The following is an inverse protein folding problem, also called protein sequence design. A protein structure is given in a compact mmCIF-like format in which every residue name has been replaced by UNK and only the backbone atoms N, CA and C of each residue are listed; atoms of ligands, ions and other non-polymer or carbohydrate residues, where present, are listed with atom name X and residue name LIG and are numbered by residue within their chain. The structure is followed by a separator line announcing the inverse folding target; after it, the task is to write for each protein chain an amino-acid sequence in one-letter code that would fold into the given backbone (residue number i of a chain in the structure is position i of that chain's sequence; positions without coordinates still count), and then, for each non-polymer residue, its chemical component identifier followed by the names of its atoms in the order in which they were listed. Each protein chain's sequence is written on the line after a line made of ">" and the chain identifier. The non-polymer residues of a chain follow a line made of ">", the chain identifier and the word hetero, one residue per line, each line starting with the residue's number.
data_IF_228340172465
#
_entry.id   IF_228340172465
#
_cell.length_a   1.000
_cell.length_b   1.000
_cell.length_c   1.000
_cell.angle_alpha   90.00
_cell.angle_beta   90.00
_cell.angle_gamma   90.00
#
_symmetry.space_group_name_H-M   'P 1'
#
loop_
_entity.id
_entity.type
_entity.pdbx_description
1 polymer ?
#
# COMPACT_ATOMS: atom_id res chain seq x y z
N UNK A 1 16.93 -15.86 6.66
CA UNK A 1 16.40 -17.10 6.11
C UNK A 1 15.65 -15.63 4.91
N UNK A 2 15.92 -14.72 4.62
CA UNK A 2 14.58 -14.07 4.16
C UNK A 2 14.36 -13.84 2.83
N UNK A 3 16.09 -14.22 1.98
CA UNK A 3 15.69 -13.83 0.60
C UNK A 3 15.28 -14.80 -0.25
N UNK A 4 15.44 -16.31 0.01
CA UNK A 4 14.49 -17.34 -0.33
C UNK A 4 13.22 -17.15 -0.20
N UNK A 5 11.92 -16.58 0.61
CA UNK A 5 10.86 -16.48 1.09
C UNK A 5 10.09 -15.31 0.37
N UNK A 6 10.51 -14.50 -0.23
CA UNK A 6 10.63 -13.42 -1.16
C UNK A 6 10.65 -13.41 -2.68
N UNK A 7 11.02 -14.86 -2.84
CA UNK A 7 11.21 -15.24 -4.14
C UNK A 7 10.09 -15.81 -4.47
N UNK A 8 8.88 -16.37 -3.59
CA UNK A 8 7.92 -17.35 -4.01
C UNK A 8 6.39 -16.74 -3.99
N UNK A 9 6.75 -15.53 -3.55
CA UNK A 9 5.30 -14.76 -3.89
C UNK A 9 5.39 -13.53 -4.20
N UNK A 10 6.87 -13.16 -4.98
CA UNK A 10 7.38 -12.08 -6.12
C UNK A 10 7.81 -11.75 -7.04
N UNK A 11 8.58 -12.80 -7.60
CA UNK A 11 8.81 -12.78 -8.88
C UNK A 11 7.73 -13.43 -10.07
N UNK A 12 7.08 -12.71 -11.03
CA UNK A 12 6.29 -13.11 -12.01
C UNK A 12 4.75 -13.39 -11.86
N UNK A 13 4.70 -12.89 -10.66
CA UNK A 13 3.25 -13.16 -9.46
C UNK A 13 2.93 -11.55 -9.11
N UNK A 14 1.64 -11.81 -9.25
CA UNK A 14 0.81 -10.77 -9.00
C UNK A 14 -0.09 -11.01 -7.49
N UNK A 15 0.72 -10.05 -6.43
CA UNK A 15 -0.12 -9.82 -4.99
C UNK A 15 -1.45 -9.43 -4.89
N UNK A 16 -0.92 -8.22 -5.30
CA UNK A 16 -2.18 -7.11 -5.44
C UNK A 16 -2.45 -6.64 -6.40
N UNK A 17 -3.89 -6.65 -7.20
CA UNK A 17 -4.54 -5.55 -7.93
C UNK A 17 -5.56 -4.26 -7.68
N UNK A 18 -5.35 -3.35 -8.06
CA UNK A 18 -6.62 -2.45 -7.59
C UNK A 18 -7.29 -1.94 -9.05
N UNK A 19 -8.49 -1.62 -9.02
CA UNK A 19 -8.98 -0.23 -9.41
C UNK A 19 -9.01 0.77 -8.65
N UNK A 20 -8.17 2.16 -8.82
CA UNK A 20 -8.18 3.63 -8.21
C UNK A 20 -10.13 4.10 -8.49
N UNK A 21 -10.63 4.26 -7.72
CA UNK A 21 -12.19 4.81 -7.31
C UNK A 21 -12.09 6.13 -6.94
N UNK A 22 -11.03 6.57 -6.04
CA UNK A 22 -10.85 7.68 -5.04
C UNK A 22 -9.28 7.92 -5.01
N UNK A 23 -8.71 9.28 -5.37
CA UNK A 23 -7.36 9.83 -4.68
C UNK A 23 -8.37 10.80 -3.66
N UNK A 24 -7.56 10.29 -2.09
CA UNK A 24 -7.67 11.30 -1.58
C UNK A 24 -6.34 11.82 -1.06
N UNK A 25 -6.13 13.30 -0.30
CA UNK A 25 -5.02 13.63 0.64
C UNK A 25 -5.02 12.87 1.76
N UNK A 26 -4.34 13.00 2.32
CA UNK A 26 -4.10 12.52 4.00
C UNK A 26 -5.14 13.05 4.82
N UNK A 27 -5.43 13.89 4.88
CA UNK A 27 -6.14 14.65 5.33
C UNK A 27 -7.60 14.66 5.39
N UNK A 28 -8.24 14.49 4.21
CA UNK A 28 -9.35 14.09 3.41
C UNK A 28 -9.90 12.39 4.19
N UNK A 29 -8.68 11.50 3.62
CA UNK A 29 -8.36 10.19 4.49
C UNK A 29 -8.74 9.98 6.04
N UNK A 30 -7.56 10.87 6.65
CA UNK A 30 -7.53 10.85 8.28
C UNK A 30 -9.04 11.24 9.08
N UNK A 31 -9.38 11.96 8.66
CA UNK A 31 -10.88 12.50 8.55
C UNK A 31 -12.23 11.94 8.35
N UNK A 32 -12.49 11.38 7.43
CA UNK A 32 -13.58 10.62 6.57
C UNK A 32 -13.37 9.62 8.10
N UNK A 33 -15.23 9.22 8.16
CA UNK A 33 -15.63 8.14 8.82
C UNK A 33 -15.63 7.13 8.51
N UNK A 34 -15.69 7.16 6.88
CA UNK A 34 -15.20 5.44 6.25
C UNK A 34 -14.21 4.38 6.71
N UNK A 35 -12.94 5.46 6.80
CA UNK A 35 -11.55 4.77 7.73
C UNK A 35 -11.49 4.79 8.82
N UNK A 36 -12.46 5.02 9.78
CA UNK A 36 -11.92 5.00 11.24
C UNK A 36 -11.37 3.14 11.63
N UNK A 37 -12.33 2.01 10.93
CA UNK A 37 -11.87 1.34 11.07
C UNK A 37 -10.42 0.93 10.79
N UNK A 38 -9.91 1.94 9.97
CA UNK A 38 -8.51 1.40 9.29
C UNK A 38 -7.28 2.54 10.69
N UNK A 39 -7.48 2.86 11.59
CA UNK A 39 -7.23 3.78 12.33
C UNK A 39 -6.20 2.52 13.28
N UNK A 40 -4.55 2.19 13.31
CA UNK A 40 -3.64 1.07 13.86
C UNK A 40 -4.08 0.83 15.15
N UNK A 41 -4.78 -0.21 15.67
CA UNK A 41 -5.02 -0.50 17.37
C UNK A 41 -4.25 -1.76 17.79
N UNK A 42 -4.08 -2.12 19.27
CA UNK A 42 -4.28 -3.44 19.52
C UNK A 42 -5.25 -4.09 18.86
N UNK A 43 -4.61 -5.72 19.40
CA UNK A 43 -5.75 -6.61 18.71
C UNK A 43 -5.50 -7.38 19.65
N UNK A 44 -6.39 -7.86 20.68
CA UNK A 44 -6.67 -9.39 21.71
C UNK A 44 -6.56 -10.65 20.83
N UNK A 45 -6.95 -10.75 19.70
CA UNK A 45 -6.26 -11.88 18.81
C UNK A 45 -4.92 -11.67 18.23
N UNK A 46 -4.42 -12.74 19.15
CA UNK A 46 -2.89 -13.48 18.45
C UNK A 46 -2.49 -13.86 17.36
N UNK A 47 -3.79 -14.79 16.81
CA UNK A 47 -3.68 -15.69 15.10
C UNK A 47 -4.33 -14.62 13.87
N UNK A 48 -5.63 -13.95 14.29
CA UNK A 48 -5.52 -12.44 13.38
C UNK A 48 -5.57 -11.46 13.56
N UNK A 49 -4.63 -10.38 14.00
CA UNK A 49 -3.93 -9.23 14.56
C UNK A 49 -4.30 -7.72 13.14
N UNK A 50 -5.55 -8.12 12.26
CA UNK A 50 -5.65 -7.56 11.25
C UNK A 50 -5.69 -5.68 11.95
N UNK A 51 -6.13 -5.10 12.57
CA UNK A 51 -6.74 -3.98 13.70
C UNK A 51 -4.69 -3.51 13.82
N UNK A 52 -4.11 -4.20 14.34
CA UNK A 52 -2.59 -3.60 14.20
C UNK A 52 -1.98 -3.60 12.75
N UNK A 53 -2.68 -3.41 11.80
CA UNK A 53 -1.99 -2.99 10.43
C UNK A 53 -3.01 -2.42 9.64
N UNK A 54 -3.94 -0.85 10.44
CA UNK A 54 -4.60 -0.58 9.84
C UNK A 54 -3.63 0.97 9.09
N UNK A 55 -3.72 1.38 7.98
CA UNK A 55 -3.32 2.39 7.27
C UNK A 55 -3.67 3.60 7.47
N UNK A 56 -4.51 3.90 8.41
CA UNK A 56 -4.82 5.54 8.55
C UNK A 56 -4.08 5.83 9.55
N UNK A 57 -2.49 5.99 9.37
CA UNK A 57 -1.49 6.30 10.45
C UNK A 57 -1.48 7.70 10.49
N UNK A 58 -1.89 8.17 9.81
CA UNK A 58 -1.44 10.31 9.59
C UNK A 58 -2.25 10.79 9.88
N UNK A 59 -2.40 11.86 10.68
CA UNK A 59 -3.54 12.85 10.86
C UNK A 59 -2.63 14.07 11.37
N UNK A 60 -3.82 15.26 11.32
CA UNK A 60 -3.31 16.61 11.56
C UNK A 60 -3.82 17.34 12.76
N UNK A 61 -3.50 17.76 13.57
CA UNK A 61 -3.70 18.48 14.30
C UNK A 61 -3.15 19.85 14.46
N UNK A 62 -3.52 21.09 14.75
CA UNK A 62 -2.93 22.27 14.81
C UNK A 62 -1.73 22.49 13.85
N UNK A 63 -1.76 22.25 12.57
CA UNK A 63 -1.05 22.96 12.02
C UNK A 63 0.21 21.60 12.07
N UNK A 64 0.09 20.38 12.62
CA UNK A 64 1.15 19.32 12.85
C UNK A 64 0.62 18.13 12.48
N UNK A 65 1.37 17.48 11.64
CA UNK A 65 0.88 15.95 11.38
C UNK A 65 1.75 15.14 12.31
N UNK A 66 0.92 14.39 12.78
CA UNK A 66 1.40 13.55 13.67
C UNK A 66 1.38 11.81 12.75
N UNK A 67 2.19 11.07 13.25
CA UNK A 67 1.92 9.40 13.17
C UNK A 67 1.26 8.92 14.33
N UNK A 68 0.50 8.14 13.82
CA UNK A 68 -0.11 7.23 15.11
C UNK A 68 0.81 5.61 15.26
N UNK A 69 1.05 5.58 16.46
CA UNK A 69 1.85 4.06 16.80
C UNK A 69 1.52 2.84 16.08
N UNK A 70 2.08 2.49 14.83
CA UNK A 70 2.15 1.68 13.59
C UNK A 70 2.96 0.75 13.43
N UNK A 71 2.89 -0.39 12.28
CA UNK A 71 3.53 -1.24 11.74
C UNK A 71 4.98 -0.57 11.52
N UNK A 72 4.88 0.95 11.01
CA UNK A 72 6.31 1.34 10.09
C UNK A 72 6.86 2.67 11.04
N UNK A 73 5.98 2.87 11.81
CA UNK A 73 6.54 3.85 13.06
C UNK A 73 7.84 3.73 13.20
N UNK A 74 8.33 5.10 13.16
CA UNK A 74 9.31 5.51 13.80
C UNK A 74 10.50 6.11 12.75
N UNK A 75 10.05 5.65 11.60
CA UNK A 75 10.42 5.86 10.14
C UNK A 75 10.65 7.38 9.40
N UNK A 76 11.13 8.49 10.13
CA UNK A 76 10.58 9.99 9.52
C UNK A 76 10.77 10.03 8.18
N UNK A 77 11.96 9.80 7.73
CA UNK A 77 12.12 10.12 6.17
C UNK A 77 11.03 9.03 5.20
N UNK A 78 10.58 7.92 5.29
CA UNK A 78 9.56 7.11 5.10
C UNK A 78 8.28 8.15 5.20
N UNK A 79 8.06 8.59 6.11
CA UNK A 79 6.74 9.40 6.57
C UNK A 79 6.62 10.07 5.70
N UNK A 80 7.68 11.39 5.77
CA UNK A 80 7.71 12.38 5.31
C UNK A 80 7.47 11.96 3.77
N UNK A 81 7.90 11.12 2.88
CA UNK A 81 7.62 10.42 1.54
C UNK A 81 6.65 10.38 1.50
N UNK A 82 5.67 9.78 2.48
CA UNK A 82 4.16 9.20 2.18
C UNK A 82 3.52 10.16 2.29
N UNK A 83 3.54 11.41 3.16
CA UNK A 83 2.50 12.46 3.53
C UNK A 83 3.00 13.42 2.44
N UNK A 84 3.71 13.22 1.39
CA UNK A 84 3.54 13.78 -0.32
C UNK A 84 3.27 13.09 -1.15
N UNK A 85 2.73 12.01 -1.04
CA UNK A 85 1.37 11.15 -1.71
C UNK A 85 0.14 12.01 -1.16
N UNK A 86 -0.67 10.48 -2.15
CA UNK A 86 -2.18 10.27 -1.95
C UNK A 86 -2.40 8.99 -1.41
N UNK A 87 -3.80 8.85 -0.72
CA UNK A 87 -4.33 7.82 -0.10
C UNK A 87 -5.31 7.01 -1.61
N UNK A 88 -4.93 6.14 -2.22
CA UNK A 88 -5.80 5.73 -3.33
C UNK A 88 -6.81 4.38 -2.41
N UNK A 89 -8.00 4.84 -3.01
CA UNK A 89 -9.28 4.06 -2.41
C UNK A 89 -9.46 3.20 -3.69
N UNK A 90 -10.46 2.23 -3.22
CA UNK A 90 -11.16 0.83 -4.08
C UNK A 90 -11.48 0.16 -3.22
N UNK A 91 -12.70 -0.04 -4.24
CA UNK A 91 -13.64 -1.08 -4.16
C UNK A 91 -13.46 -1.95 -4.69
N UNK A 92 -12.75 -1.97 -5.95
CA UNK A 92 -12.71 -3.60 -6.40
C UNK A 92 -11.04 -3.80 -6.76
N UNK A 93 -10.68 -4.49 -5.21
CA UNK A 93 -9.69 -4.93 -5.55
C UNK A 93 -9.09 -6.40 -5.24
N UNK A 94 -8.36 -6.87 -5.02
CA UNK A 94 -7.69 -8.04 -5.37
C UNK A 94 -6.33 -8.44 -4.50
N UNK A 95 -6.33 -8.82 -2.99
CA UNK A 95 -5.76 -9.35 -2.31
C UNK A 95 -5.36 -10.66 -2.39
N UNK A 96 -4.01 -11.13 -3.25
CA UNK A 96 -3.53 -12.25 -2.94
C UNK A 96 -2.57 -12.96 -2.37
N UNK A 97 -1.92 -12.38 -1.17
CA UNK A 97 -1.51 -12.49 -0.67
C UNK A 97 -0.16 -13.20 -0.69
N UNK A 98 -0.39 -14.29 0.41
CA UNK A 98 0.77 -15.70 0.01
C UNK A 98 0.06 -16.51 -1.20
N UNK A 99 -0.74 -16.66 -1.65
CA UNK A 99 -1.23 -17.39 -2.48
C UNK A 99 -1.46 -16.32 -4.32
N UNK A 100 -0.27 -15.79 -4.19
CA UNK A 100 0.20 -14.52 -5.16
C UNK A 100 -0.06 -15.84 -6.27
N UNK A 101 -0.47 -15.34 -7.62
CA UNK A 101 -0.68 -15.88 -9.15
C UNK A 101 0.24 -15.52 -9.99
N UNK A 102 0.71 -16.64 -10.76
CA UNK A 102 1.37 -16.18 -11.95
C UNK A 102 0.85 -15.50 -12.69
N UNK A 103 1.54 -14.56 -13.50
CA UNK A 103 0.96 -13.54 -14.74
C UNK A 103 1.23 -14.64 -15.43
N UNK A 104 -0.01 -14.53 -16.69
CA UNK A 104 0.37 -15.25 -17.92
C UNK A 104 1.16 -14.70 -18.54
N UNK A 105 1.76 -15.88 -19.17
CA UNK A 105 3.30 -16.00 -20.29
C UNK A 105 3.25 -14.97 -21.21
N UNK A 106 2.07 -14.11 -22.12
CA UNK A 106 1.70 -13.43 -22.99
C UNK A 106 1.98 -11.66 -22.68
N UNK A 107 1.10 -11.86 -21.14
CA UNK A 107 1.28 -10.27 -20.70
C UNK A 107 2.62 -10.08 -20.15
N UNK A 108 3.22 -10.87 -19.32
CA UNK A 108 4.14 -11.05 -18.77
C UNK A 108 5.25 -10.96 -19.86
N UNK A 109 5.47 -11.60 -21.50
CA UNK A 109 6.52 -11.16 -21.94
C UNK A 109 6.01 -9.66 -22.70
N UNK A 110 5.33 -9.42 -22.69
CA UNK A 110 4.76 -8.29 -23.10
C UNK A 110 4.75 -6.78 -22.52
N UNK A 111 5.00 -7.22 -20.76
CA UNK A 111 5.76 -5.85 -19.80
C UNK A 111 7.38 -6.15 -19.92
N UNK A 112 7.85 -7.28 -19.89
CA UNK A 112 9.06 -7.60 -19.70
C UNK A 112 10.05 -7.17 -21.06
N UNK A 113 9.30 -7.05 -22.45
CA UNK A 113 9.60 -6.44 -23.73
C UNK A 113 9.57 -4.92 -24.04
N UNK A 114 8.48 -4.25 -22.47
CA UNK A 114 8.47 -3.03 -22.68
C UNK A 114 9.20 -2.21 -21.97
N UNK A 115 10.24 -3.46 -21.33
CA UNK A 115 11.06 -2.59 -20.13
C UNK A 115 10.24 -2.39 -18.87
N UNK A 116 8.84 -2.85 -18.44
CA UNK A 116 8.25 -2.49 -16.92
C UNK A 116 8.93 -3.33 -16.13
N UNK A 117 9.45 -3.16 -15.26
CA UNK A 117 10.27 -3.80 -14.19
C UNK A 117 9.84 -2.75 -12.67
N UNK A 118 9.40 -3.24 -11.69
CA UNK A 118 9.69 -2.88 -10.41
C UNK A 118 10.52 -1.50 -10.39
N UNK A 119 10.07 -0.42 -10.43
CA UNK A 119 10.53 0.96 -10.19
C UNK A 119 10.88 1.93 -11.27
N UNK A 120 11.09 0.92 -12.75
CA UNK A 120 11.59 1.22 -14.09
C UNK A 120 10.18 1.54 -14.78
N UNK A 121 10.13 2.45 -15.12
CA UNK A 121 9.07 3.02 -16.31
C UNK A 121 10.03 3.39 -17.42
N UNK A 122 10.36 2.52 -18.58
CA UNK A 122 10.58 3.72 -19.57
C UNK A 122 9.63 4.30 -20.44
N UNK A 123 10.36 5.23 -21.63
CA UNK A 123 8.79 5.44 -22.29
C UNK A 123 8.33 4.36 -23.37
N UNK A 124 6.98 4.34 -23.23
CA UNK A 124 6.31 3.58 -23.70
C UNK A 124 4.95 3.74 -24.65
N UNK A 125 4.88 3.50 -25.75
CA UNK A 125 3.88 4.12 -26.48
C UNK A 125 2.56 4.08 -25.59
N UNK A 126 1.48 5.09 -25.81
CA UNK A 126 0.52 5.12 -25.12
C UNK A 126 -0.41 4.31 -25.39
N UNK A 127 -0.42 3.57 -27.12
CA UNK A 127 -1.21 2.56 -27.10
C UNK A 127 -0.69 1.33 -26.77
N UNK A 128 0.49 1.20 -26.75
CA UNK A 128 1.19 -0.09 -26.36
C UNK A 128 1.24 -0.46 -24.77
N UNK A 129 0.99 0.98 -24.35
CA UNK A 129 0.37 0.74 -22.71
C UNK A 129 -0.92 0.53 -22.52
N UNK A 130 -2.08 0.63 -23.14
CA UNK A 130 -3.17 0.61 -23.25
C UNK A 130 -3.70 -0.87 -23.47
N UNK A 131 -2.92 -1.12 -24.65
CA UNK A 131 -3.35 -3.05 -25.22
C UNK A 131 -2.53 -3.71 -23.52
N UNK A 132 -1.31 -3.05 -23.19
CA UNK A 132 -1.20 -4.23 -21.90
C UNK A 132 -2.38 -3.82 -21.14
N UNK A 133 -2.40 -2.72 -20.67
CA UNK A 133 -3.55 -2.61 -19.32
C UNK A 133 -4.79 -3.51 -19.66
N UNK A 134 -5.34 -3.61 -20.96
CA UNK A 134 -6.57 -4.32 -21.14
C UNK A 134 -5.99 -5.45 -21.00
N UNK A 135 -5.50 -6.54 -21.59
CA UNK A 135 -4.78 -7.60 -21.33
C UNK A 135 -5.01 -8.16 -19.87
N UNK A 136 -4.78 -7.24 -19.06
CA UNK A 136 -3.97 -7.53 -17.66
C UNK A 136 -5.27 -7.43 -16.83
N UNK A 137 -6.27 -6.09 -17.04
CA UNK A 137 -7.94 -6.20 -16.64
C UNK A 137 -8.41 -6.93 -17.47
N UNK A 138 -8.52 -7.64 -18.59
CA UNK A 138 -9.29 -8.72 -18.51
C UNK A 138 -9.30 -10.37 -18.18
N UNK A 139 -7.90 -10.55 -18.14
CA UNK A 139 -7.35 -11.40 -17.09
C UNK A 139 -7.62 -11.38 -15.53
N UNK A 140 -7.44 -10.12 -15.22
CA UNK A 140 -7.77 -9.91 -13.59
C UNK A 140 -9.38 -10.48 -13.33
N UNK A 141 -10.04 -9.52 -13.91
CA UNK A 141 -11.33 -9.75 -13.67
C UNK A 141 -11.74 -11.18 -14.48
N UNK A 142 -11.65 -11.83 -15.13
CA UNK A 142 -11.94 -13.33 -15.27
C UNK A 142 -11.48 -14.46 -13.84
N UNK A 143 -10.99 -14.11 -13.35
CA UNK A 143 -10.44 -14.75 -11.61
C UNK A 143 -11.84 -14.56 -10.91
N UNK A 144 -12.68 -14.06 -11.08
CA UNK A 144 -14.10 -14.26 -10.58
C UNK A 144 -14.18 -13.47 -8.80
N UNK A 145 -13.29 -13.25 -8.18
CA UNK A 145 -12.81 -13.48 -6.64
C UNK A 145 -12.30 -11.96 -6.98
N UNK A 146 -12.84 -10.88 -5.70
CA UNK A 146 -12.96 -9.49 -5.41
C UNK A 146 -12.29 -10.03 -3.91
N UNK A 147 -11.45 -9.05 -3.37
CA UNK A 147 -11.34 -8.69 -2.16
C UNK A 147 -10.11 -9.34 -1.33
N UNK A 148 -10.19 -9.54 -0.53
CA UNK A 148 -9.38 -10.53 0.35
C UNK A 148 -9.29 -12.19 -0.07
N UNK A 149 -8.37 -12.42 -0.89
CA UNK A 149 -8.12 -13.96 -1.14
C UNK A 149 -7.61 -14.83 -0.74
N UNK A 150 -6.16 -14.21 0.08
CA UNK A 150 -5.22 -14.70 0.57
C UNK A 150 -4.51 -13.88 1.75
N UNK A 151 -4.12 -14.83 3.26
CA UNK A 151 -3.51 -13.88 3.96
C UNK A 151 -2.39 -13.16 3.59
N UNK A 152 -1.58 -12.26 4.08
CA UNK A 152 -0.12 -11.88 4.22
C UNK A 152 0.51 -12.55 4.04
N UNK A 153 1.73 -12.68 3.27
CA UNK A 153 2.95 -13.47 3.08
C UNK A 153 3.23 -13.37 4.38
N UNK A 154 3.85 -12.07 5.42
CA UNK A 154 4.64 -12.04 6.22
C UNK A 154 3.14 -11.28 7.20
N UNK A 155 2.63 -11.68 8.46
CA UNK A 155 1.87 -11.45 9.17
C UNK A 155 1.87 -12.04 10.69
N UNK A 156 3.60 -11.19 11.15
CA UNK A 156 3.79 -11.66 12.74
C UNK A 156 4.16 -10.27 13.24
N UNK A 157 3.18 -10.67 14.64
CA UNK A 157 3.13 -9.57 15.57
C UNK A 157 4.26 -9.32 16.12
N UNK A 158 4.80 -7.66 16.53
CA UNK A 158 6.03 -7.22 16.69
C UNK A 158 5.68 -5.81 17.63
N UNK A 159 4.70 -5.76 18.09
CA UNK A 159 4.57 -4.57 19.17
C UNK A 159 3.11 -4.97 19.67
N UNK A 160 3.61 -4.68 21.37
CA UNK A 160 2.65 -4.96 22.38
C UNK A 160 1.28 -4.05 22.21
N UNK A 161 0.26 -4.07 23.13
CA UNK A 161 -0.85 -2.58 23.59
C UNK A 161 0.04 -1.86 23.83
N UNK A 162 1.05 -1.43 25.27
CA UNK A 162 1.43 -0.58 25.55
C UNK A 162 1.76 0.54 24.13
N UNK A 163 2.48 -0.52 23.19
CA UNK A 163 2.94 0.25 22.12
C UNK A 163 1.98 1.22 21.38
N UNK A 164 0.87 0.68 21.41
CA UNK A 164 -0.28 1.22 20.16
C UNK A 164 -1.62 2.02 21.18
N UNK A 165 -1.05 2.09 22.59
CA UNK A 165 -1.44 3.53 23.47
C UNK A 165 -0.60 4.62 23.30
N UNK A 166 0.76 4.16 23.01
CA UNK A 166 1.82 5.47 22.67
C UNK A 166 1.16 6.94 22.72
N UNK A 167 2.19 7.91 23.07
CA UNK A 167 2.13 9.41 22.35
C UNK A 167 2.39 9.22 20.42
N UNK A 168 1.54 9.47 19.72
CA UNK A 168 1.96 9.65 18.51
C UNK A 168 2.54 10.91 18.21
N UNK A 169 3.84 10.09 17.48
CA UNK A 169 5.45 10.91 16.73
C UNK A 169 4.50 12.35 16.12
N UNK A 170 5.30 13.25 16.39
CA UNK A 170 5.27 14.42 15.47
C UNK A 170 6.09 14.05 14.53
N UNK A 171 5.85 14.34 13.35
CA UNK A 171 6.14 13.97 11.53
C UNK A 171 6.97 15.97 10.98
N UNK A 172 5.92 16.36 11.21
CA UNK A 172 6.43 17.85 9.88
C UNK A 172 5.19 19.01 10.46
N UNK A 173 5.48 20.17 10.67
CA UNK A 173 4.66 21.29 10.46
C UNK A 173 3.65 21.02 8.62
N UNK A 174 3.22 21.03 8.84
CA UNK A 174 1.67 21.04 7.66
C UNK A 174 2.67 21.85 6.22
N UNK A 175 2.99 23.41 6.72
CA UNK A 175 3.85 24.39 5.59
C UNK A 175 4.89 23.27 4.81
N UNK A 176 5.69 23.19 6.12
CA UNK A 176 6.92 22.40 5.32
C UNK A 176 6.26 21.13 4.11
N UNK A 177 5.52 20.87 4.10
CA UNK A 177 4.73 20.17 2.46
C UNK A 177 4.33 20.97 1.11
N UNK A 178 3.97 21.95 1.94
CA UNK A 178 3.50 23.00 0.90
C UNK A 178 5.01 23.49 -0.02
N UNK A 179 5.62 23.76 0.80
CA UNK A 179 7.46 24.29 -0.03
C UNK A 179 8.40 23.26 0.63
N UNK A 180 8.32 22.19 -0.32
CA UNK A 180 9.72 21.38 -0.41
C UNK A 180 10.89 22.08 -0.22
N UNK A 181 11.86 21.95 0.55
CA UNK A 181 13.12 23.13 0.48
C UNK A 181 13.56 22.58 -0.89
N UNK A 182 14.07 23.90 -1.75
CA UNK A 182 14.19 23.80 -3.13
C UNK A 182 16.04 23.25 -3.14
N UNK A 183 16.05 21.73 -3.19
CA UNK A 183 17.28 20.68 -3.78
C UNK A 183 17.70 19.88 -2.55
N UNK A 184 17.37 19.00 -2.59
CA UNK A 184 18.42 17.55 -2.24
C UNK A 184 19.00 16.64 -3.50
#
# INVERSE_FOLDING_TARGET
>A
MSRRAGREVGIDKVVYAMRVDEVLTWREYSEDPRFRAKIPSYSPNKDRPIEERGDNIYYLYEGKWYARPSFHYGRKEEMLRDLRGNVLISREFYYFGRKAIKMPEPILSELKKAGLRNGYRPYVSPRKIRNIAADIIDWIRSLGRVGVIGEPFLFKRRYNEEFFESEPMFVCEDEALQHPPRGA
#
